data_IF_959734696226
#
_entry.id   IF_959734696226
#
_cell.length_a   1.000
_cell.length_b   1.000
_cell.length_c   1.000
_cell.angle_alpha   90.00
_cell.angle_beta   90.00
_cell.angle_gamma   90.00
#
_symmetry.space_group_name_H-M   'P 1'
#
loop_
_entity.id
_entity.type
_entity.pdbx_description
1 polymer ?
#
# COMPACT_ATOMS: atom_id res chain seq x y z
N UNK A 1 -2.51 -28.94 2.94
CA UNK A 1 -1.98 -27.57 3.04
C UNK A 1 -3.48 -27.17 2.55
N UNK A 2 -4.46 -26.68 2.84
CA UNK A 2 -5.77 -25.98 2.05
C UNK A 2 -4.77 -24.71 0.73
N UNK A 3 -4.73 -24.80 -0.02
CA UNK A 3 -4.76 -23.06 -0.93
C UNK A 3 -4.97 -22.09 -0.48
N UNK A 4 -4.55 -20.84 0.10
CA UNK A 4 -5.01 -19.58 0.39
C UNK A 4 -6.42 -19.64 -0.76
N UNK A 5 -7.90 -19.25 0.09
CA UNK A 5 -8.46 -18.45 -0.44
C UNK A 5 -8.23 -16.92 -1.04
N UNK A 6 -8.41 -17.06 -2.52
CA UNK A 6 -7.96 -15.48 -3.08
C UNK A 6 -9.34 -14.86 -2.68
N UNK A 7 -9.14 -13.26 -2.57
CA UNK A 7 -10.21 -12.41 -2.34
C UNK A 7 -10.23 -11.37 -3.52
N UNK A 8 -9.20 -11.25 -3.98
CA UNK A 8 -8.89 -10.18 -5.26
C UNK A 8 -8.08 -11.78 -6.45
N UNK A 9 -8.67 -11.31 -7.33
CA UNK A 9 -7.79 -11.73 -8.49
C UNK A 9 -7.80 -11.00 -9.74
N UNK A 10 -6.34 -10.62 -10.04
CA UNK A 10 -6.27 -9.60 -10.98
C UNK A 10 -5.88 -10.16 -12.45
N UNK A 11 -6.12 -10.58 -13.43
CA UNK A 11 -5.27 -11.05 -14.43
C UNK A 11 -5.64 -10.38 -15.93
N UNK A 12 -4.05 -10.14 -16.29
CA UNK A 12 -3.97 -9.00 -17.83
C UNK A 12 -4.93 -7.65 -17.44
N UNK A 13 -4.83 -7.25 -15.90
CA UNK A 13 -5.82 -5.81 -16.07
C UNK A 13 -4.99 -4.94 -17.27
N UNK A 14 -6.00 -3.99 -17.83
CA UNK A 14 -5.11 -2.66 -19.01
C UNK A 14 -6.93 -1.71 -18.35
N UNK A 15 -6.07 -0.54 -18.31
CA UNK A 15 -6.57 0.34 -18.41
C UNK A 15 -6.16 1.89 -19.40
N UNK A 16 -6.88 2.23 -20.26
CA UNK A 16 -6.31 3.38 -21.07
C UNK A 16 -7.64 4.50 -21.03
N UNK A 17 -6.80 5.63 -21.34
CA UNK A 17 -7.54 6.98 -21.41
C UNK A 17 -6.78 7.90 -22.55
N UNK A 18 -7.74 7.35 -23.48
CA UNK A 18 -7.35 8.00 -24.79
C UNK A 18 -5.72 7.34 -25.17
N UNK A 19 -5.14 7.56 -25.62
CA UNK A 19 -3.86 7.30 -26.17
C UNK A 19 -2.53 6.42 -24.48
N UNK A 20 -2.83 7.21 -23.31
CA UNK A 20 -2.23 7.11 -22.28
C UNK A 20 -3.08 5.65 -21.60
N UNK A 21 -1.73 4.58 -21.77
CA UNK A 21 -2.10 2.92 -20.87
C UNK A 21 -1.69 3.65 -19.27
N UNK A 22 -3.17 3.74 -18.41
CA UNK A 22 -2.79 4.26 -17.09
C UNK A 22 -2.63 2.61 -16.32
N UNK A 23 -2.70 1.52 -16.65
CA UNK A 23 -2.74 0.24 -16.09
C UNK A 23 -2.42 -0.76 -17.83
N UNK A 24 -1.74 -1.36 -17.59
CA UNK A 24 -0.60 -2.13 -18.64
C UNK A 24 -0.48 -3.58 -17.87
N UNK A 25 -1.60 -4.20 -18.22
CA UNK A 25 -0.98 -5.81 -18.24
C UNK A 25 -0.87 -6.41 -16.18
N UNK A 26 -1.50 -5.52 -15.62
CA UNK A 26 -0.81 -5.72 -14.39
C UNK A 26 -2.22 -7.13 -13.65
N UNK A 27 -1.23 -7.86 -13.19
CA UNK A 27 -1.79 -9.19 -12.70
C UNK A 27 -0.91 -9.49 -11.08
N UNK A 28 -1.99 -9.79 -10.36
CA UNK A 28 -1.96 -10.23 -8.73
C UNK A 28 -3.28 -10.92 -7.93
N UNK A 29 -2.93 -11.35 -6.88
CA UNK A 29 -4.02 -11.81 -6.13
C UNK A 29 -3.43 -11.25 -4.51
N UNK A 30 -5.27 -11.48 -4.41
CA UNK A 30 -4.91 -11.00 -2.58
C UNK A 30 -5.57 -11.99 -1.71
N UNK A 31 -4.62 -12.98 -1.19
CA UNK A 31 -5.19 -13.74 -0.09
C UNK A 31 -6.14 -13.61 1.25
N UNK A 32 -7.30 -14.41 1.38
CA UNK A 32 -7.88 -14.18 2.84
C UNK A 32 -7.54 -13.58 3.93
N UNK A 33 -7.49 -12.78 4.52
CA UNK A 33 -7.36 -12.39 5.45
C UNK A 33 -5.36 -11.21 5.59
N UNK A 34 -5.16 -11.70 4.54
CA UNK A 34 -3.93 -10.64 4.19
C UNK A 34 -4.15 -9.14 4.09
N UNK A 35 -3.03 -8.46 4.34
CA UNK A 35 -2.93 -7.41 4.54
C UNK A 35 -2.20 -7.06 3.09
N UNK A 36 -2.58 -6.53 1.87
CA UNK A 36 -1.57 -6.37 0.83
C UNK A 36 -1.71 -4.70 0.37
N UNK A 37 -0.25 -4.24 0.55
CA UNK A 37 0.35 -3.46 0.40
C UNK A 37 0.43 -3.14 -1.35
N UNK A 38 -0.30 -1.92 -1.82
CA UNK A 38 -0.14 -1.99 -3.64
C UNK A 38 0.81 -0.43 -3.28
N UNK A 39 1.68 -0.49 -3.76
CA UNK A 39 3.28 0.36 -3.98
C UNK A 39 3.61 1.28 -4.98
N UNK A 40 3.58 2.28 -5.34
CA UNK A 40 4.29 2.73 -6.63
C UNK A 40 4.77 4.43 -6.76
N UNK A 41 5.29 4.98 -7.37
CA UNK A 41 4.99 6.44 -7.79
C UNK A 41 3.31 7.27 -8.10
N UNK A 42 3.32 8.44 -7.70
CA UNK A 42 2.30 9.07 -7.99
C UNK A 42 2.60 8.93 -9.76
N UNK A 43 1.02 8.71 -10.05
CA UNK A 43 1.03 8.46 -11.29
C UNK A 43 0.83 6.90 -12.42
N UNK A 44 1.68 6.04 -11.18
CA UNK A 44 1.81 4.74 -11.17
C UNK A 44 0.53 4.17 -12.01
N UNK A 45 -0.80 3.99 -11.50
CA UNK A 45 -1.91 3.72 -11.77
C UNK A 45 -2.62 2.90 -10.76
N UNK A 46 -1.49 3.18 -9.62
CA UNK A 46 -2.77 2.33 -8.39
C UNK A 46 -4.71 2.85 -8.07
N UNK A 47 -4.30 4.23 -8.13
CA UNK A 47 -5.63 4.43 -7.73
C UNK A 47 -6.78 4.09 -8.84
N UNK A 48 -6.08 3.88 -9.81
CA UNK A 48 -7.09 3.42 -11.33
C UNK A 48 -7.13 2.04 -11.08
N UNK A 49 -5.69 1.20 -10.73
CA UNK A 49 -6.22 -0.09 -10.46
C UNK A 49 -7.01 -0.26 -9.12
N UNK A 50 -7.36 0.32 -7.98
CA UNK A 50 -7.96 0.32 -7.03
C UNK A 50 -9.50 0.59 -7.26
N UNK A 51 -9.89 1.69 -8.16
CA UNK A 51 -11.03 1.86 -8.68
C UNK A 51 -11.69 0.71 -9.23
N UNK A 52 -10.81 0.54 -9.92
CA UNK A 52 -11.42 -0.82 -10.97
C UNK A 52 -11.85 -1.82 -9.63
N UNK A 53 -11.17 -1.96 -8.96
CA UNK A 53 -11.83 -3.16 -8.11
C UNK A 53 -12.75 -3.04 -7.30
N UNK A 54 -12.96 -2.05 -6.49
CA UNK A 54 -14.40 -1.54 -5.98
C UNK A 54 -15.22 -1.19 -6.89
N UNK A 55 -14.99 -1.38 -8.47
CA UNK A 55 -16.55 -1.18 -9.00
C UNK A 55 -16.62 -0.01 -9.23
N UNK A 56 -15.98 1.14 -9.03
CA UNK A 56 -16.08 2.46 -9.65
C UNK A 56 -16.01 2.75 -10.69
N UNK A 57 -15.18 2.46 -11.57
CA UNK A 57 -14.08 2.34 -13.01
C UNK A 57 -14.44 1.15 -13.48
N UNK A 58 -14.41 1.31 -15.34
CA UNK A 58 -14.55 0.38 -15.87
C UNK A 58 -13.15 -0.42 -16.97
N UNK A 59 -12.62 -1.38 -16.51
CA UNK A 59 -11.36 -1.71 -17.18
C UNK A 59 -11.53 -1.91 -18.56
N UNK A 60 -10.49 -1.75 -19.43
CA UNK A 60 -10.35 -2.07 -20.56
C UNK A 60 -10.68 -3.09 -21.28
N UNK A 61 -9.32 -3.69 -21.23
CA UNK A 61 -9.60 -5.61 -20.30
C UNK A 61 -9.00 -6.46 -19.52
N UNK A 62 -8.76 -7.41 -19.79
CA UNK A 62 -8.71 -8.16 -18.91
C UNK A 62 -9.30 -8.87 -17.92
N UNK A 63 -8.97 -9.53 -16.96
CA UNK A 63 -9.78 -10.05 -15.64
C UNK A 63 -10.11 -9.65 -14.54
N UNK A 64 -11.33 -9.36 -13.75
CA UNK A 64 -10.90 -8.97 -12.52
C UNK A 64 -12.30 -9.52 -11.57
N UNK A 65 -12.20 -10.25 -10.52
CA UNK A 65 -12.79 -10.70 -9.40
C UNK A 65 -12.45 -10.18 -8.22
N UNK A 66 -13.54 -9.87 -7.66
CA UNK A 66 -13.30 -9.08 -6.25
C UNK A 66 -14.47 -9.97 -5.47
N UNK A 67 -14.10 -10.60 -4.32
CA UNK A 67 -15.05 -11.32 -3.01
C UNK A 67 -16.03 -12.69 -4.85
N UNK A 68 -15.23 -12.76 -5.56
CA UNK A 68 -15.85 -13.96 -6.34
C UNK A 68 -17.14 -13.09 -7.87
N UNK A 69 -17.21 -12.12 -7.25
CA UNK A 69 -17.68 -11.58 -8.40
C UNK A 69 -16.74 -10.73 -9.56
N UNK A 70 -17.66 -10.31 -10.53
CA UNK A 70 -16.81 -9.04 -11.41
C UNK A 70 -16.91 -8.01 -11.20
N UNK A 71 -16.45 -6.81 -10.33
CA UNK A 71 -16.83 -5.28 -10.22
C UNK A 71 -17.65 -4.83 -10.67
N UNK A 72 -17.33 -4.86 -12.14
CA UNK A 72 -18.31 -3.98 -12.97
C UNK A 72 -19.93 -4.52 -13.53
N UNK A 73 -20.57 -5.52 -12.79
CA UNK A 73 -21.50 -6.23 -12.66
C UNK A 73 -21.83 -6.29 -11.58
N UNK A 74 -20.81 -6.38 -10.54
CA UNK A 74 -21.46 -6.70 -9.28
C UNK A 74 -22.58 -5.54 -8.58
N UNK A 75 -23.68 -6.43 -7.63
CA UNK A 75 -24.96 -5.39 -7.00
C UNK A 75 -24.52 -4.99 -5.86
N UNK A 76 -25.50 -4.59 -5.54
CA UNK A 76 -25.46 -3.53 -3.28
C UNK A 76 -25.23 -5.10 -2.70
N UNK A 77 -25.47 -5.80 -2.58
CA UNK A 77 -25.13 -6.97 -1.92
C UNK A 77 -23.41 -7.96 -1.84
N UNK A 78 -22.71 -7.44 -3.02
CA UNK A 78 -21.88 -7.21 -2.93
C UNK A 78 -20.57 -5.96 -2.80
N UNK A 79 -21.36 -4.60 -2.56
CA UNK A 79 -21.05 -3.93 -2.20
C UNK A 79 -21.19 -3.27 -0.58
N UNK A 80 -22.17 -4.37 -0.26
CA UNK A 80 -21.85 -4.46 1.35
C UNK A 80 -20.88 -5.40 2.00
N UNK A 81 -20.32 -6.20 1.11
CA UNK A 81 -19.11 -6.49 1.59
C UNK A 81 -17.84 -6.13 1.76
N UNK A 82 -17.97 -4.97 1.19
CA UNK A 82 -16.82 -3.97 0.80
C UNK A 82 -16.84 -2.76 2.03
N UNK A 83 -15.31 -2.35 2.45
CA UNK A 83 -15.17 -1.07 3.24
C UNK A 83 -14.22 -0.44 2.35
N UNK A 84 -14.40 1.11 1.87
CA UNK A 84 -13.55 1.83 1.51
C UNK A 84 -13.29 3.14 1.86
N UNK A 85 -12.19 3.10 1.56
CA UNK A 85 -11.53 4.77 2.89
C UNK A 85 -10.73 5.20 2.03
N UNK A 86 -11.61 6.46 0.91
CA UNK A 86 -10.83 7.44 -0.08
C UNK A 86 -10.10 8.27 0.41
N UNK A 87 -8.96 8.65 -0.15
CA UNK A 87 -7.96 9.91 0.14
C UNK A 87 -8.58 10.85 0.46
N UNK A 88 -9.46 11.29 0.32
CA UNK A 88 -10.19 12.46 0.63
C UNK A 88 -12.02 12.72 0.32
N UNK A 89 -12.37 12.71 1.89
CA UNK A 89 -13.93 12.90 2.03
C UNK A 89 -14.47 13.98 1.90
N UNK A 90 -16.11 14.50 0.70
CA UNK A 90 -15.93 15.19 -0.08
C UNK A 90 -16.26 16.46 1.96
N UNK A 91 -17.09 17.33 1.39
CA UNK A 91 -17.64 18.08 2.41
C UNK A 91 -18.35 17.56 3.45
N UNK A 92 -18.42 17.24 4.32
CA UNK A 92 -19.25 16.49 5.12
C UNK A 92 -20.43 17.63 5.64
N UNK A 93 -21.70 17.30 5.93
CA UNK A 93 -22.55 18.41 6.48
C UNK A 93 -22.52 18.78 7.62
N UNK A 94 -23.56 19.41 8.16
CA UNK A 94 -23.21 19.56 9.72
C UNK A 94 -24.14 18.31 10.97
N UNK A 95 -24.03 17.56 10.60
CA UNK A 95 -24.21 15.99 11.59
C UNK A 95 -22.66 15.91 12.19
N UNK A 96 -22.71 15.25 13.76
CA UNK A 96 -21.87 14.33 14.49
C UNK A 96 -21.50 13.39 13.70
N UNK A 97 -20.38 13.17 14.90
CA UNK A 97 -19.90 11.50 14.22
C UNK A 97 -20.58 10.61 14.51
N UNK A 98 -21.28 9.88 15.94
CA UNK A 98 -22.68 9.30 16.07
C UNK A 98 -24.10 9.54 15.28
N UNK A 99 -23.95 10.49 14.31
CA UNK A 99 -25.29 10.75 13.59
C UNK A 99 -24.72 9.84 12.19
N UNK A 100 -23.60 10.45 12.16
CA UNK A 100 -22.88 9.96 10.33
C UNK A 100 -23.05 8.20 10.78
N UNK A 101 -22.07 7.84 11.64
CA UNK A 101 -22.37 6.59 11.78
C UNK A 101 -22.86 5.57 11.65
N UNK A 102 -24.44 5.83 12.72
CA UNK A 102 -25.93 5.55 13.15
C UNK A 102 -26.41 5.91 11.07
N UNK A 103 -26.25 6.44 10.55
CA UNK A 103 -26.31 6.64 9.82
C UNK A 103 -26.16 5.42 8.26
N UNK A 104 -24.96 5.34 8.53
CA UNK A 104 -24.05 4.37 7.85
C UNK A 104 -24.57 2.87 8.07
N UNK A 105 -24.46 2.81 9.43
CA UNK A 105 -24.70 1.58 9.91
C UNK A 105 -26.16 0.64 9.29
N UNK A 106 -27.18 1.99 9.59
CA UNK A 106 -28.84 1.55 8.46
C UNK A 106 -28.63 0.92 7.29
N UNK A 107 -27.25 0.94 6.79
CA UNK A 107 -27.05 0.67 5.64
C UNK A 107 -27.10 -0.44 5.15
N UNK A 108 -26.10 -1.19 6.39
CA UNK A 108 -26.06 -2.62 6.35
C UNK A 108 -26.73 -3.46 6.96
N UNK A 109 -26.87 -5.02 6.65
CA UNK A 109 -27.76 -5.68 7.18
C UNK A 109 -27.65 -6.43 8.27
N UNK A 110 -25.80 -6.49 8.71
CA UNK A 110 -25.25 -6.52 10.22
C UNK A 110 -23.92 -5.76 10.70
N UNK A 111 -24.22 -4.25 10.66
CA UNK A 111 -23.77 -3.60 10.93
C UNK A 111 -22.90 -4.13 12.44
N UNK A 112 -21.50 -3.00 12.73
CA UNK A 112 -20.55 -3.08 14.20
C UNK A 112 -21.67 -2.09 14.99
N UNK A 113 -21.63 -2.55 16.27
CA UNK A 113 -22.16 -1.54 17.26
C UNK A 113 -21.00 0.46 17.06
N UNK A 114 -22.31 1.37 16.86
CA UNK A 114 -21.63 2.32 16.65
C UNK A 114 -20.51 2.84 17.74
N UNK A 115 -20.71 2.90 18.84
CA UNK A 115 -19.92 2.91 19.91
C UNK A 115 -18.68 2.37 20.19
N UNK A 116 -18.69 0.85 19.62
CA UNK A 116 -17.43 0.14 19.69
C UNK A 116 -16.69 1.08 18.27
N UNK A 117 -16.96 1.46 16.94
CA UNK A 117 -16.51 1.64 16.08
C UNK A 117 -15.73 3.49 16.62
N UNK A 118 -16.60 3.86 17.52
CA UNK A 118 -15.96 5.20 18.15
C UNK A 118 -14.77 4.78 18.37
N UNK A 119 -15.15 3.71 19.45
CA UNK A 119 -13.87 3.72 20.46
C UNK A 119 -12.55 3.35 19.73
N UNK A 120 -12.69 2.27 18.66
CA UNK A 120 -11.92 1.51 17.65
C UNK A 120 -10.87 2.14 17.31
N UNK A 121 -12.04 3.45 17.13
CA UNK A 121 -11.01 5.19 16.35
C UNK A 121 -10.46 5.72 17.02
N UNK A 122 -10.72 5.68 18.30
CA UNK A 122 -9.97 6.75 19.65
C UNK A 122 -11.26 7.95 18.99
N UNK A 123 -12.10 8.49 18.92
CA UNK A 123 -13.15 9.38 18.67
C UNK A 123 -14.32 9.65 19.74
N UNK A 124 -14.24 8.76 21.00
CA UNK A 124 -15.36 8.70 22.22
C UNK A 124 -15.46 10.44 22.54
N UNK A 125 -14.93 11.13 23.26
CA UNK A 125 -14.78 12.15 23.78
C UNK A 125 -15.11 13.55 22.40
N UNK A 126 -15.57 13.02 21.05
CA UNK A 126 -15.83 13.70 19.57
C UNK A 126 -17.34 12.97 19.49
N UNK A 127 -17.48 12.10 19.89
CA UNK A 127 -19.04 11.27 19.34
C UNK A 127 -20.16 12.26 18.84
N UNK A 128 -20.21 13.19 19.86
CA UNK A 128 -21.39 14.20 19.63
C UNK A 128 -20.86 15.71 19.16
N UNK A 129 -19.36 15.36 18.42
CA UNK A 129 -18.88 16.99 17.79
C UNK A 129 -19.12 16.82 16.46
N UNK A 130 -19.37 17.80 16.28
CA UNK A 130 -19.96 18.61 14.36
C UNK A 130 -18.90 17.86 13.46
N UNK A 131 -18.81 16.93 12.63
CA UNK A 131 -17.47 16.53 11.89
C UNK A 131 -16.68 17.97 11.25
N UNK A 132 -17.40 18.80 10.55
CA UNK A 132 -16.94 19.99 10.16
C UNK A 132 -16.31 20.94 10.98
N UNK A 133 -16.19 20.40 12.35
CA UNK A 133 -15.25 21.42 13.57
C UNK A 133 -14.17 20.34 14.16
N UNK A 134 -13.84 19.34 13.54
CA UNK A 134 -13.07 18.32 13.44
C UNK A 134 -11.76 18.34 13.31
N UNK A 135 -9.96 18.17 13.59
CA UNK A 135 -9.12 18.02 12.91
C UNK A 135 -9.34 17.44 11.49
N UNK A 136 -7.93 17.83 10.60
CA UNK A 136 -8.18 16.47 9.32
C UNK A 136 -8.02 15.08 10.01
N UNK A 137 -7.04 14.81 10.92
CA UNK A 137 -6.80 13.38 11.52
C UNK A 137 -7.68 12.80 11.96
N UNK A 138 -8.82 13.75 12.68
CA UNK A 138 -9.71 13.47 13.00
C UNK A 138 -10.97 13.12 12.28
N UNK A 139 -10.90 14.03 11.46
CA UNK A 139 -11.98 13.39 9.93
C UNK A 139 -11.36 12.11 9.39
N UNK A 140 -10.22 11.71 8.98
CA UNK A 140 -9.74 10.76 8.86
C UNK A 140 -10.11 9.75 9.09
N UNK A 141 -10.31 10.12 11.00
CA UNK A 141 -10.55 9.07 11.49
C UNK A 141 -12.22 8.24 11.35
N UNK A 142 -13.11 9.33 11.15
CA UNK A 142 -14.53 9.07 10.81
C UNK A 142 -14.58 8.59 9.48
N UNK A 143 -13.74 8.89 8.48
CA UNK A 143 -13.54 8.04 7.41
C UNK A 143 -13.52 6.34 7.22
N UNK A 144 -11.95 5.80 8.36
CA UNK A 144 -11.93 5.01 8.64
C UNK A 144 -13.20 4.63 8.91
N UNK A 145 -13.66 4.61 10.52
CA UNK A 145 -15.26 4.71 10.90
C UNK A 145 -15.95 4.04 10.04
N UNK A 146 -16.36 4.85 9.03
CA UNK A 146 -17.14 4.48 8.06
C UNK A 146 -16.85 3.37 7.01
N UNK A 147 -15.93 2.95 7.04
CA UNK A 147 -14.98 1.89 5.71
C UNK A 147 -15.00 0.84 6.70
N UNK A 148 -15.43 0.67 8.37
CA UNK A 148 -15.07 -0.70 8.78
C UNK A 148 -16.49 -0.54 9.22
N UNK A 149 -18.03 0.04 9.40
CA UNK A 149 -19.04 0.01 9.91
C UNK A 149 -20.00 -1.08 9.49
N UNK A 150 -19.80 -1.44 8.42
CA UNK A 150 -20.60 -2.71 7.40
C UNK A 150 -19.89 -3.71 7.78
N UNK A 151 -18.77 -4.49 8.98
CA UNK A 151 -17.71 -5.39 8.95
C UNK A 151 -17.59 -6.12 7.64
N UNK A 152 -16.75 -5.20 6.97
CA UNK A 152 -16.18 -5.66 5.35
C UNK A 152 -15.86 -6.94 5.30
N UNK A 153 -15.21 -7.44 4.46
CA UNK A 153 -14.69 -8.81 4.44
C UNK A 153 -13.34 -8.01 3.28
N UNK A 154 -13.57 -6.86 2.73
CA UNK A 154 -12.10 -6.66 1.95
C UNK A 154 -12.34 -4.95 2.26
N UNK A 155 -11.32 -4.64 3.19
CA UNK A 155 -11.52 -3.05 3.12
C UNK A 155 -10.23 -2.48 2.64
N UNK A 156 -10.65 -1.48 1.65
CA UNK A 156 -9.84 -0.24 0.38
C UNK A 156 -9.22 0.58 1.69
N UNK A 157 -7.95 0.86 1.44
CA UNK A 157 -7.53 1.98 2.32
C UNK A 157 -6.69 2.69 1.83
N UNK A 158 -6.75 3.49 0.95
CA UNK A 158 -6.17 4.91 0.01
C UNK A 158 -5.30 5.88 0.92
N UNK A 159 -4.07 5.74 1.05
CA UNK A 159 -3.15 6.66 1.80
C UNK A 159 -3.32 7.10 3.15
N UNK A 160 -4.39 6.02 4.18
CA UNK A 160 -5.24 6.18 5.01
C UNK A 160 -4.54 7.06 6.53
N UNK A 161 -3.22 7.43 6.48
CA UNK A 161 -2.73 7.77 7.41
C UNK A 161 -1.68 9.68 7.15
N UNK A 162 -2.48 9.75 5.67
CA UNK A 162 -2.04 11.49 5.51
C UNK A 162 -2.16 11.62 6.61
N UNK A 163 -1.93 13.13 6.88
CA UNK A 163 -2.09 14.25 7.90
C UNK A 163 -1.65 14.07 9.18
N UNK A 164 -1.85 12.24 9.26
CA UNK A 164 -1.66 11.74 10.89
C UNK A 164 -0.19 12.36 12.03
N UNK A 165 -0.55 12.77 13.00
CA UNK A 165 0.90 12.54 13.72
C UNK A 165 0.99 11.08 14.22
N UNK A 166 2.23 10.98 14.28
CA UNK A 166 3.20 9.73 14.99
C UNK A 166 1.92 9.03 16.11
N UNK A 167 1.64 9.30 16.64
CA UNK A 167 0.55 8.78 17.91
C UNK A 167 -0.66 8.14 17.29
N UNK A 168 -1.28 9.13 16.36
CA UNK A 168 -2.41 9.04 15.31
C UNK A 168 -2.16 7.84 14.75
N UNK A 169 -1.27 8.03 13.77
CA UNK A 169 -0.44 6.97 12.89
C UNK A 169 -0.14 5.29 13.60
N UNK A 170 0.42 5.41 15.05
CA UNK A 170 0.45 3.85 15.28
C UNK A 170 -0.74 3.28 16.37
N UNK A 171 -1.78 4.00 16.40
CA UNK A 171 -3.32 4.02 16.86
C UNK A 171 -3.98 3.16 16.04
N UNK A 172 -3.78 4.02 14.45
CA UNK A 172 -4.41 3.44 13.28
C UNK A 172 -3.38 2.24 12.66
N UNK A 173 -2.25 1.58 13.11
CA UNK A 173 -1.74 0.32 12.75
C UNK A 173 -2.24 -0.13 14.11
N UNK A 174 -2.39 -0.28 14.95
CA UNK A 174 -2.99 -1.14 15.71
C UNK A 174 -4.63 -1.88 15.83
N UNK A 175 -5.46 -0.44 14.95
CA UNK A 175 -7.02 -0.90 14.37
C UNK A 175 -6.82 -2.05 13.39
N UNK A 176 -5.65 -1.51 12.41
CA UNK A 176 -5.64 -2.23 11.15
C UNK A 176 -5.13 -3.86 11.61
N UNK A 177 -4.18 -3.74 12.54
CA UNK A 177 -3.86 -5.29 12.75
C UNK A 177 -4.80 -6.09 13.50
N UNK A 178 -5.92 -5.23 13.87
CA UNK A 178 -6.89 -5.85 14.68
C UNK A 178 -8.10 -6.40 13.59
N UNK A 179 -8.28 -5.42 12.70
CA UNK A 179 -9.22 -5.64 11.67
C UNK A 179 -8.76 -7.11 11.24
N UNK A 180 -7.19 -7.06 10.87
CA UNK A 180 -6.63 -8.16 9.88
C UNK A 180 -7.11 -9.65 11.01
N UNK A 181 -6.58 -9.36 12.32
CA UNK A 181 -7.25 -10.71 13.18
C UNK A 181 -7.99 -10.86 13.44
N UNK A 182 -9.18 -10.27 13.03
CA UNK A 182 -10.77 -10.33 12.93
C UNK A 182 -10.99 -11.36 12.09
N UNK A 183 -10.38 -11.06 10.68
CA UNK A 183 -10.57 -12.03 9.23
C UNK A 183 -10.59 -10.52 8.25
N UNK A 184 -10.44 -9.49 8.37
CA UNK A 184 -10.79 -8.49 7.20
C UNK A 184 -9.27 -8.53 6.64
N UNK A 185 -9.63 -9.36 4.98
CA UNK A 185 -8.62 -8.58 4.05
C UNK A 185 -8.65 -7.32 3.95
N UNK A 186 -7.14 -6.67 3.47
CA UNK A 186 -7.39 -5.17 3.63
C UNK A 186 -6.52 -5.46 2.56
N UNK A 187 -6.76 -4.36 1.56
CA UNK A 187 -5.57 -3.65 0.33
C UNK A 187 -5.43 -2.14 0.69
N UNK A 188 -3.99 -1.65 1.22
CA UNK A 188 -3.57 -0.42 1.40
C UNK A 188 -2.73 -0.14 0.33
N UNK A 189 -3.00 1.50 0.39
CA UNK A 189 -2.40 2.05 -0.49
C UNK A 189 -1.07 3.19 0.31
N UNK A 190 0.12 3.44 -0.09
CA UNK A 190 0.90 4.30 0.78
C UNK A 190 1.77 4.68 0.14
N UNK A 191 2.30 5.86 0.55
CA UNK A 191 3.52 6.54 0.28
C UNK A 191 4.62 6.62 1.50
N UNK A 192 4.01 6.21 2.50
CA UNK A 192 5.19 5.55 3.91
C UNK A 192 5.42 4.14 3.88
N UNK A 193 6.84 3.94 3.17
CA UNK A 193 6.68 3.06 3.45
C UNK A 193 7.25 2.10 4.57
N UNK A 194 7.24 2.63 5.69
CA UNK A 194 7.35 2.42 6.74
C UNK A 194 5.93 1.88 7.31
N UNK A 195 4.82 2.42 6.86
CA UNK A 195 3.61 1.83 6.71
C UNK A 195 3.80 0.32 5.90
N UNK A 196 3.98 0.29 4.98
CA UNK A 196 4.03 -0.92 4.30
C UNK A 196 4.52 -2.00 5.08
N UNK A 197 5.41 -2.08 5.76
CA UNK A 197 6.53 -2.63 6.29
C UNK A 197 5.78 -2.69 7.26
N UNK A 198 5.36 -2.16 8.30
CA UNK A 198 4.47 -2.54 9.44
C UNK A 198 3.40 -3.61 9.47
N UNK A 199 2.72 -2.88 8.14
CA UNK A 199 1.29 -3.48 7.95
C UNK A 199 1.08 -4.94 7.13
N UNK A 200 1.75 -4.73 6.06
CA UNK A 200 1.74 -5.35 4.58
C UNK A 200 2.52 -7.12 4.87
N UNK A 201 1.68 -7.95 4.91
CA UNK A 201 2.23 -9.26 4.82
C UNK A 201 2.65 -9.70 3.39
N UNK A 202 2.24 -8.92 2.40
CA UNK A 202 2.89 -8.95 1.00
C UNK A 202 2.70 -7.42 0.62
N UNK A 203 3.24 -6.95 -0.93
CA UNK A 203 3.20 -6.17 -1.60
C UNK A 203 3.42 -6.49 -3.02
N UNK A 204 2.37 -5.44 -4.01
CA UNK A 204 3.03 -5.02 -5.41
C UNK A 204 3.24 -3.80 -5.21
N UNK A 205 4.73 -3.72 -6.55
CA UNK A 205 5.26 -2.71 -6.66
C UNK A 205 4.47 -2.21 -8.19
N UNK A 206 3.92 -1.21 -8.18
CA UNK A 206 3.60 -0.40 -9.77
C UNK A 206 4.11 0.53 -10.00
N UNK A 207 4.91 0.64 -11.42
CA UNK A 207 5.47 1.53 -11.75
C UNK A 207 5.23 1.36 -13.45
N UNK A 208 4.79 2.63 -13.90
CA UNK A 208 4.71 3.00 -14.92
C UNK A 208 3.35 2.16 -16.20
N UNK A 209 2.21 2.13 -14.93
CA UNK A 209 1.28 1.31 -14.92
C UNK A 209 2.02 -0.66 -15.44
N UNK A 210 2.91 -1.01 -15.13
CA UNK A 210 2.69 -2.25 -14.91
C UNK A 210 3.49 -2.54 -13.33
N UNK A 211 3.31 -4.04 -13.25
CA UNK A 211 3.78 -4.92 -11.80
C UNK A 211 5.26 -5.13 -12.20
N UNK A 212 5.89 -4.38 -11.33
CA UNK A 212 7.63 -4.72 -11.14
C UNK A 212 7.99 -5.63 -10.28
N UNK A 213 7.04 -5.33 -9.23
CA UNK A 213 7.62 -6.54 -8.34
C UNK A 213 6.40 -7.15 -7.41
N UNK A 214 6.47 -8.52 -7.11
CA UNK A 214 5.11 -8.66 -6.37
C UNK A 214 5.55 -10.37 -5.38
N UNK A 215 5.83 -9.76 -4.03
CA UNK A 215 6.63 -10.53 -2.77
C UNK A 215 5.83 -10.50 -1.53
N UNK A 216 5.91 -11.41 -0.61
CA UNK A 216 5.77 -10.97 0.90
C UNK A 216 7.07 -10.01 1.08
N UNK A 217 6.56 -9.24 2.00
CA UNK A 217 6.96 -7.44 2.27
C UNK A 217 8.96 -7.46 2.49
N UNK A 218 9.14 -8.56 3.01
CA UNK A 218 10.32 -8.93 3.83
C UNK A 218 11.39 -9.70 2.54
N UNK A 219 10.86 -10.13 1.43
CA UNK A 219 11.61 -10.65 0.09
C UNK A 219 10.97 -9.81 -1.07
N UNK A 220 10.42 -8.41 -1.20
CA UNK A 220 10.64 -7.75 -1.86
C UNK A 220 11.81 -7.08 -2.33
N UNK A 221 12.22 -7.62 -3.97
CA UNK A 221 13.63 -7.03 -4.56
C UNK A 221 14.05 -7.94 -4.52
N UNK A 222 13.96 -9.46 -4.19
CA UNK A 222 14.73 -10.51 -4.07
C UNK A 222 15.91 -10.73 -3.23
N UNK A 223 16.52 -11.86 -3.03
CA UNK A 223 17.31 -12.26 -2.12
C UNK A 223 18.57 -11.54 -1.73
N UNK A 224 18.77 -11.03 -2.91
CA UNK A 224 19.92 -9.75 -2.69
C UNK A 224 19.70 -8.74 -2.39
N UNK A 225 18.23 -8.25 -2.21
CA UNK A 225 17.69 -6.64 -2.29
C UNK A 225 18.40 -6.28 -0.35
N UNK A 226 17.66 -7.30 0.45
CA UNK A 226 18.43 -6.61 2.18
C UNK A 226 19.72 -7.11 2.48
N UNK A 227 21.26 -8.09 1.65
CA UNK A 227 22.13 -7.53 1.88
C UNK A 227 22.92 -6.78 2.48
N UNK A 228 23.23 -6.75 3.65
CA UNK A 228 23.46 -5.72 4.21
C UNK A 228 25.05 -5.18 3.67
N UNK A 229 25.31 -3.83 3.60
CA UNK A 229 26.22 -2.98 2.77
C UNK A 229 27.35 -2.36 4.49
N UNK A 230 28.53 -2.93 4.14
CA UNK A 230 29.18 -2.72 5.20
C UNK A 230 30.15 -1.52 3.94
N UNK A 231 30.14 -0.04 5.13
CA UNK A 231 30.92 1.21 3.91
C UNK A 231 32.15 1.80 4.91
N UNK A 232 32.89 2.13 4.35
CA UNK A 232 33.91 2.43 4.69
C UNK A 232 34.81 3.83 3.94
N UNK A 233 36.01 4.57 4.70
CA UNK A 233 36.76 5.16 4.13
C UNK A 233 38.10 4.72 3.57
N UNK A 234 38.96 4.30 2.60
CA UNK A 234 40.05 4.16 2.44
C UNK A 234 40.75 4.90 1.87
N UNK A 235 41.83 5.38 2.27
CA UNK A 235 42.85 6.26 1.30
C UNK A 235 41.90 7.66 0.45
N UNK A 236 41.25 8.34 1.47
CA UNK A 236 40.55 9.38 0.93
C UNK A 236 39.13 9.25 -0.14
N UNK A 237 38.82 7.50 -0.49
CA UNK A 237 37.68 7.12 -1.00
C UNK A 237 36.97 6.14 -0.45
N UNK A 238 35.36 6.48 -0.45
CA UNK A 238 34.64 5.69 0.02
C UNK A 238 34.56 4.46 -0.34
N UNK A 239 34.19 3.23 0.04
CA UNK A 239 35.10 1.54 -0.09
C UNK A 239 33.34 1.18 0.79
N UNK A 240 32.74 0.05 -0.40
CA UNK A 240 31.73 -0.61 -0.09
C UNK A 240 31.37 -1.98 -0.06
N UNK A 241 31.48 -3.09 0.74
CA UNK A 241 31.46 -4.43 0.64
C UNK A 241 29.81 -4.84 0.95
N UNK A 242 29.47 -5.53 -0.20
CA UNK A 242 27.62 -6.35 -0.22
C UNK A 242 27.81 -7.80 0.48
N UNK A 243 27.25 -8.17 1.90
CA UNK A 243 27.71 -9.40 2.49
C UNK A 243 26.83 -9.64 3.54
N UNK A 244 26.91 -11.09 3.80
CA UNK A 244 25.44 -11.80 4.47
C UNK A 244 26.42 -12.12 6.11
N UNK A 245 27.83 -11.27 6.25
CA UNK A 245 28.40 -11.64 7.23
C UNK A 245 29.14 -10.58 7.80
N UNK A 246 28.40 -9.15 7.81
CA UNK A 246 28.91 -8.16 8.25
C UNK A 246 30.03 -7.87 9.72
N UNK A 247 29.58 -8.49 10.16
CA UNK A 247 30.61 -8.79 11.53
C UNK A 247 31.96 -9.23 11.50
N UNK A 248 32.07 -10.23 9.95
CA UNK A 248 33.44 -10.64 9.77
C UNK A 248 34.22 -9.62 8.60
N UNK A 249 33.54 -8.69 8.02
CA UNK A 249 34.11 -7.76 7.34
C UNK A 249 34.56 -6.45 7.81
N UNK A 250 34.05 -6.15 9.21
CA UNK A 250 33.81 -4.94 9.98
C UNK A 250 35.59 -5.98 10.99
N UNK A 251 35.56 -7.23 11.58
CA UNK A 251 36.20 -7.09 12.03
C UNK A 251 37.63 -7.71 11.54
N UNK A 252 37.73 -7.97 9.72
CA UNK A 252 38.76 -8.23 9.29
C UNK A 252 39.55 -6.84 8.57
N UNK A 253 38.57 -5.85 8.85
CA UNK A 253 38.66 -4.63 8.23
C UNK A 253 39.81 -3.76 9.70
N UNK A 254 39.57 -4.15 10.83
CA UNK A 254 39.64 -3.43 12.00
C UNK A 254 41.39 -4.16 12.14
N UNK A 255 41.64 -5.32 11.78
CA UNK A 255 42.62 -6.18 11.98
C UNK A 255 43.52 -5.57 10.93
N UNK A 256 43.27 -5.34 9.76
CA UNK A 256 43.82 -4.81 8.77
C UNK A 256 44.22 -3.35 8.66
N UNK A 257 43.76 -2.64 9.39
CA UNK A 257 43.90 -0.81 9.43
C UNK A 257 44.52 -0.47 10.79
N UNK A 258 44.42 -1.58 11.82
CA UNK A 258 45.16 -1.07 13.07
C UNK A 258 44.16 -0.52 14.07
N UNK A 259 42.94 -0.17 13.73
CA UNK A 259 41.72 0.29 14.05
C UNK A 259 40.55 0.65 13.62
N UNK A 260 39.30 1.15 14.52
CA UNK A 260 38.38 1.55 13.54
C UNK A 260 38.47 2.28 12.39
N UNK A 261 38.01 1.41 11.08
CA UNK A 261 37.65 2.36 9.87
C UNK A 261 37.43 3.45 9.90
N UNK A 262 37.92 4.57 9.39
CA UNK A 262 37.14 6.08 9.12
C UNK A 262 35.65 6.28 8.45
N UNK A 263 34.96 6.54 8.85
CA UNK A 263 33.34 6.36 8.48
C UNK A 263 32.82 4.89 8.11
N UNK A 264 33.36 4.17 8.74
CA UNK A 264 32.59 2.70 9.22
C UNK A 264 30.83 2.99 9.54
N UNK A 265 30.14 2.31 8.73
CA UNK A 265 28.67 2.12 8.64
C UNK A 265 28.42 0.86 8.41
N UNK A 266 27.39 0.11 9.08
CA UNK A 266 26.67 -1.17 8.40
C UNK A 266 25.51 -0.55 8.16
N UNK A 267 25.58 -0.66 7.13
CA UNK A 267 23.54 -0.30 6.20
C UNK A 267 23.11 -1.73 6.01
N UNK A 268 21.48 -1.87 6.90
CA UNK A 268 20.67 -3.02 6.05
C UNK A 268 19.51 -2.24 5.59
N UNK A 269 19.84 -2.32 4.05
CA UNK A 269 18.61 -1.79 3.45
C UNK A 269 17.18 -1.87 3.96
N UNK A 270 16.52 -1.07 3.97
CA UNK A 270 15.05 -0.82 4.27
C UNK A 270 13.84 -0.92 3.19
N UNK A 271 13.07 -1.20 3.47
CA UNK A 271 12.13 -1.19 2.70
C UNK A 271 11.94 -0.32 1.33
N UNK A 272 12.36 1.13 2.01
CA UNK A 272 12.67 2.31 0.97
C UNK A 272 13.98 2.00 0.00
N UNK A 273 15.11 1.87 0.75
CA UNK A 273 16.05 1.13 -0.13
C UNK A 273 15.57 0.24 -1.64
N UNK A 274 14.97 -0.90 -0.93
CA UNK A 274 14.77 -1.37 -1.61
C UNK A 274 13.48 -1.41 -2.73
N UNK A 275 12.68 -0.83 -2.71
CA UNK A 275 11.50 0.42 -3.30
C UNK A 275 12.13 1.14 -4.52
N UNK A 276 12.94 2.01 -3.77
CA UNK A 276 13.86 2.64 -4.62
C UNK A 276 14.62 2.42 -5.79
N UNK A 277 15.16 1.41 -5.43
CA UNK A 277 15.94 0.55 -6.12
C UNK A 277 15.15 -0.01 -7.38
N UNK A 278 13.51 -0.72 -6.96
CA UNK A 278 13.31 -1.49 -8.26
C UNK A 278 12.56 -0.50 -9.20
N UNK A 279 11.79 1.06 -8.21
CA UNK A 279 11.69 1.81 -9.22
C UNK A 279 12.69 2.72 -10.13
N UNK A 280 13.63 2.80 -9.74
CA UNK A 280 14.67 3.29 -10.50
C UNK A 280 15.19 2.54 -11.40
N UNK A 281 15.50 1.01 -11.22
CA UNK A 281 15.46 0.37 -12.55
C UNK A 281 14.86 0.91 -13.75
N UNK A 282 13.33 0.76 -13.40
CA UNK A 282 12.45 1.28 -14.59
C UNK A 282 12.39 2.61 -15.31
N UNK A 283 13.06 3.49 -14.46
CA UNK A 283 13.21 4.63 -15.22
C UNK A 283 14.29 5.24 -16.18
N UNK A 284 15.12 4.03 -15.58
CA UNK A 284 16.58 3.48 -16.78
C UNK A 284 16.11 3.27 -17.82
N UNK A 285 15.27 2.20 -17.74
CA UNK A 285 14.50 1.11 -19.41
C UNK A 285 14.34 2.02 -20.28
N UNK A 286 13.61 2.72 -19.51
CA UNK A 286 12.61 3.67 -20.97
C UNK A 286 13.15 4.49 -21.34
N UNK A 287 14.52 5.00 -20.83
CA UNK A 287 15.29 6.04 -21.88
C UNK A 287 15.94 5.55 -22.66
N UNK A 288 16.11 4.16 -22.95
CA UNK A 288 16.98 3.69 -23.68
C UNK A 288 16.57 2.53 -24.69
N UNK A 289 15.31 3.19 -25.10
CA UNK A 289 14.67 2.56 -25.97
C UNK A 289 15.27 3.78 -27.57
N UNK A 290 16.30 3.23 -28.61
CA UNK A 290 16.42 3.31 -29.75
C UNK A 290 15.92 3.91 -30.40
N UNK A 291 15.85 5.36 -31.09
CA UNK A 291 15.60 6.03 -32.08
C UNK A 291 15.85 5.08 -33.09
N UNK A 292 15.24 4.61 -33.68
CA UNK A 292 15.40 4.24 -35.06
C UNK A 292 15.08 4.93 -36.03
N UNK A 293 16.15 6.12 -36.28
CA UNK A 293 16.43 6.46 -37.36
C UNK A 293 16.29 6.37 -38.60
N UNK A 294 14.77 6.30 -39.24
CA UNK A 294 14.95 5.38 -40.66
C UNK A 294 15.22 6.65 -41.76
N UNK A 295 16.31 6.22 -42.09
CA UNK A 295 17.37 7.05 -43.29
C UNK A 295 15.95 7.30 -44.52
N UNK A 296 15.90 7.81 -45.04
CA UNK A 296 15.01 7.96 -46.32
C UNK A 296 16.11 8.23 -47.02
N UNK A 297 16.90 7.51 -48.42
CA UNK A 297 16.95 7.58 -49.33
C UNK A 297 16.43 7.56 -50.35
N UNK A 298 16.32 9.22 -51.02
CA UNK A 298 16.18 9.57 -52.16
C UNK A 298 15.46 8.95 -53.70
#
# INVERSE_FOLDING_TARGET
>A
MTTPQNVVEVRDLHKTYGDTAAVDGVSFDIHRGETFALLGPNGAGKSTAIEILEGYRRRTSGEVRVLGADPEKAGLDWKARLGIVLQSSGEVGAVTVREQLTHFASLYPNPRDVDEVIAAVGLEEKAGALIRKLSGGQRRRVDVAVGIIGRPELLFLDEPTTGFDPEARRSFWALVRQLQSEGTTILLTTHYLDEAAQLGDRAGVIASGRMVDLAPIDELGGADARIPIVRWVEQGGAREERTHAPAAVVAALVARLGGEPEGLEVIRPSLEDVYLDLVGHEHADHLVAPDTLTETRA
#
